data_IF_653237614221
#
_entry.id   IF_653237614221
#
_cell.length_a   1.000
_cell.length_b   1.000
_cell.length_c   1.000
_cell.angle_alpha   90.00
_cell.angle_beta   90.00
_cell.angle_gamma   90.00
#
_symmetry.space_group_name_H-M   'P 1'
#
loop_
_entity.id
_entity.type
_entity.pdbx_description
1 polymer ?
#
# COMPACT_ATOMS: atom_id res chain seq x y z
N UNK A 1 -17.70 -9.60 -4.76
CA UNK A 1 -18.10 -9.85 -2.92
C UNK A 1 -19.54 -9.75 -2.78
N UNK A 2 -20.59 -10.50 -1.93
CA UNK A 2 -21.46 -9.83 -1.55
C UNK A 2 -21.05 -9.54 -0.16
N UNK A 3 -21.69 -8.22 0.43
CA UNK A 3 -21.76 -7.94 1.89
C UNK A 3 -22.73 -7.60 2.64
N UNK A 4 -23.25 -8.28 3.77
CA UNK A 4 -24.85 -8.34 4.37
C UNK A 4 -25.12 -6.07 4.14
N UNK A 5 -26.37 -5.90 4.20
CA UNK A 5 -26.48 -4.43 4.54
C UNK A 5 -26.56 -4.07 5.75
N UNK A 6 -25.47 -2.77 5.73
CA UNK A 6 -25.41 -2.34 7.19
C UNK A 6 -26.23 -1.07 7.85
N UNK A 7 -25.96 -0.69 8.23
CA UNK A 7 -26.68 0.88 8.94
C UNK A 7 -25.89 2.01 8.26
N UNK A 8 -26.21 2.81 7.45
CA UNK A 8 -25.86 3.98 7.05
C UNK A 8 -25.02 5.00 7.81
N UNK A 9 -24.27 5.12 8.01
CA UNK A 9 -23.64 6.14 9.04
C UNK A 9 -23.69 7.56 8.51
N UNK A 10 -22.59 7.53 7.09
CA UNK A 10 -22.56 8.97 6.59
C UNK A 10 -22.60 8.39 5.11
N UNK A 11 -23.27 9.86 4.33
CA UNK A 11 -22.75 10.03 2.60
C UNK A 11 -22.61 10.80 2.02
N UNK A 12 -21.07 11.42 1.87
CA UNK A 12 -20.61 12.50 0.99
C UNK A 12 -19.80 12.40 0.09
N UNK A 13 -19.27 13.39 -0.86
CA UNK A 13 -18.43 13.49 -1.41
C UNK A 13 -17.47 13.73 -0.96
N UNK A 14 -15.97 13.21 -1.59
CA UNK A 14 -14.39 13.42 -0.79
C UNK A 14 -13.97 13.96 -1.85
N UNK A 15 -13.08 15.03 -2.05
CA UNK A 15 -11.42 14.37 -2.94
C UNK A 15 -10.74 13.99 -2.00
N UNK A 16 -10.93 14.32 -0.88
CA UNK A 16 -9.87 13.47 0.07
C UNK A 16 -10.16 11.98 0.99
N UNK A 17 -10.07 11.02 1.01
CA UNK A 17 -10.70 9.71 1.61
C UNK A 17 -9.82 9.87 3.16
N UNK A 18 -8.70 10.44 3.33
CA UNK A 18 -8.27 10.90 4.60
C UNK A 18 -9.25 11.03 5.88
N UNK A 19 -9.93 12.05 5.85
CA UNK A 19 -11.43 11.97 6.32
C UNK A 19 -11.89 11.40 6.78
N UNK A 20 -12.07 10.37 6.46
CA UNK A 20 -13.22 9.30 6.24
C UNK A 20 -11.78 7.66 6.83
N UNK A 21 -10.90 7.59 6.69
CA UNK A 21 -10.10 6.80 7.84
C UNK A 21 -9.80 7.52 8.92
N UNK A 22 -9.69 8.91 9.22
CA UNK A 22 -9.56 9.25 10.82
C UNK A 22 -11.28 9.30 11.52
N UNK A 23 -11.92 9.57 10.09
CA UNK A 23 -13.41 9.35 11.51
C UNK A 23 -13.88 8.00 11.75
N UNK A 24 -13.60 7.62 10.94
CA UNK A 24 -13.71 5.83 10.94
C UNK A 24 -12.53 4.82 12.41
N UNK A 25 -11.32 5.51 12.44
CA UNK A 25 -10.63 4.81 13.38
C UNK A 25 -10.69 6.19 14.79
N UNK A 26 -11.10 7.49 14.66
CA UNK A 26 -11.58 7.87 16.13
C UNK A 26 -13.06 7.43 16.70
N UNK A 27 -13.83 6.46 15.66
CA UNK A 27 -15.11 6.40 16.15
C UNK A 27 -14.94 4.58 16.41
N UNK A 28 -13.69 4.24 16.73
CA UNK A 28 -13.54 2.49 16.22
C UNK A 28 -14.55 1.63 15.87
N UNK A 29 -14.83 2.39 13.90
CA UNK A 29 -15.83 1.77 13.61
C UNK A 29 -15.58 0.10 13.03
N UNK A 30 -17.02 -0.17 13.82
CA UNK A 30 -16.31 -1.87 12.81
C UNK A 30 -17.84 -1.87 11.82
N UNK A 31 -17.39 -1.73 10.49
CA UNK A 31 -18.46 -2.17 9.06
C UNK A 31 -17.36 -1.90 8.13
N UNK A 32 -17.71 -0.95 6.93
CA UNK A 32 -17.46 -1.00 5.93
C UNK A 32 -17.82 0.41 4.90
N UNK A 33 -16.32 1.07 4.53
CA UNK A 33 -16.93 2.15 3.37
C UNK A 33 -16.98 1.35 1.53
N UNK A 34 -17.91 2.02 1.21
CA UNK A 34 -17.88 1.84 -0.36
C UNK A 34 -17.44 3.44 -0.90
N UNK A 35 -16.68 3.20 -1.88
CA UNK A 35 -15.83 4.38 -2.68
C UNK A 35 -16.68 3.70 -3.63
N UNK A 36 -17.64 5.32 -4.60
CA UNK A 36 -18.14 5.43 -5.59
C UNK A 36 -17.29 6.43 -6.07
N UNK A 37 -16.08 6.33 -7.65
CA UNK A 37 -15.98 7.50 -8.09
C UNK A 37 -17.31 8.20 -8.94
N UNK A 38 -16.93 9.35 -9.26
CA UNK A 38 -17.74 10.11 -9.74
C UNK A 38 -18.21 9.95 -11.42
N UNK A 39 -17.01 9.69 -12.09
CA UNK A 39 -16.91 9.26 -13.52
C UNK A 39 -17.61 8.43 -13.74
N UNK A 40 -17.90 7.02 -12.68
CA UNK A 40 -18.60 6.36 -12.67
C UNK A 40 -20.02 6.26 -13.43
N UNK A 41 -20.27 7.40 -13.03
CA UNK A 41 -21.70 8.14 -13.44
C UNK A 41 -21.86 8.35 -14.70
N UNK A 42 -20.58 8.72 -15.46
CA UNK A 42 -20.61 8.96 -17.20
C UNK A 42 -20.51 8.03 -18.08
N UNK A 43 -19.82 6.61 -17.80
CA UNK A 43 -19.03 5.83 -18.52
C UNK A 43 -19.41 4.31 -18.35
N UNK A 44 -20.14 4.08 -17.57
CA UNK A 44 -20.73 2.53 -17.27
C UNK A 44 -19.93 2.12 -16.52
N UNK A 45 -19.00 2.65 -16.08
CA UNK A 45 -17.83 2.25 -15.86
C UNK A 45 -17.88 2.15 -13.68
N UNK A 46 -18.78 1.35 -13.53
CA UNK A 46 -19.53 0.79 -12.24
C UNK A 46 -18.40 0.24 -11.08
N UNK A 47 -17.07 0.38 -11.37
CA UNK A 47 -16.38 0.19 -10.42
C UNK A 47 -16.48 0.98 -9.08
N UNK A 48 -17.13 0.29 -7.92
CA UNK A 48 -17.35 0.90 -6.43
C UNK A 48 -15.94 -0.45 -5.68
N UNK A 49 -14.81 0.55 -5.06
CA UNK A 49 -14.57 0.42 -4.02
C UNK A 49 -14.18 -0.43 -2.89
N UNK A 50 -14.56 -0.87 -2.18
CA UNK A 50 -14.90 -1.44 -0.63
C UNK A 50 -13.83 -1.43 0.47
N UNK A 51 -13.84 -0.99 1.70
CA UNK A 51 -12.90 -1.09 2.42
C UNK A 51 -13.20 -1.49 3.93
N UNK A 52 -12.97 -2.66 4.67
CA UNK A 52 -14.11 -3.04 6.27
C UNK A 52 -12.91 -2.52 6.66
N UNK A 53 -13.95 -2.36 8.07
CA UNK A 53 -13.10 -1.90 9.23
C UNK A 53 -13.62 -2.65 10.79
N UNK A 54 -12.96 -3.15 11.15
CA UNK A 54 -12.67 -3.81 12.84
C UNK A 54 -12.29 -2.40 13.79
N UNK A 55 -12.84 -2.21 14.63
CA UNK A 55 -12.59 -1.07 15.57
C UNK A 55 -11.51 -0.11 15.25
N UNK A 56 -12.11 0.73 13.56
CA UNK A 56 -11.32 1.85 13.26
C UNK A 56 -10.28 1.37 12.04
N UNK A 57 -9.65 0.22 12.42
CA UNK A 57 -8.76 -0.41 11.77
C UNK A 57 -9.10 -1.10 10.68
N UNK A 58 -8.30 -0.55 9.14
CA UNK A 58 -8.85 -1.42 7.89
C UNK A 58 -8.75 -2.48 7.89
N UNK A 59 -9.31 -3.54 7.27
CA UNK A 59 -8.94 -5.16 7.08
C UNK A 59 -8.86 -5.51 5.89
N UNK A 60 -9.97 -5.35 5.27
CA UNK A 60 -10.12 -6.02 3.69
C UNK A 60 -10.10 -4.91 2.84
N UNK A 61 -9.21 -5.14 1.50
CA UNK A 61 -10.00 -4.07 0.41
C UNK A 61 -10.55 -5.39 -1.03
N UNK A 62 -11.71 -4.39 -1.67
CA UNK A 62 -12.03 -5.29 -2.86
C UNK A 62 -12.43 -4.25 -3.84
N UNK A 63 -12.34 -4.20 -5.26
CA UNK A 63 -12.79 -3.35 -6.38
C UNK A 63 -13.74 -4.49 -7.15
N UNK A 64 -14.59 -3.55 -7.35
CA UNK A 64 -15.79 -4.62 -8.30
C UNK A 64 -15.84 -4.77 -9.03
N UNK A 65 -15.15 -3.76 -10.17
CA UNK A 65 -14.72 -3.81 -11.88
C UNK A 65 -13.58 -4.53 -12.09
N UNK A 66 -12.74 -4.27 -11.28
CA UNK A 66 -11.31 -5.15 -11.32
C UNK A 66 -11.12 -6.59 -10.86
N UNK A 67 -11.93 -6.91 -9.95
CA UNK A 67 -12.39 -8.04 -9.61
C UNK A 67 -11.36 -8.06 -8.52
N UNK A 68 -10.26 -7.31 -8.22
CA UNK A 68 -9.12 -7.60 -7.41
C UNK A 68 -9.30 -7.09 -5.81
N UNK A 69 -8.51 -7.81 -4.87
CA UNK A 69 -8.97 -7.75 -3.57
C UNK A 69 -7.61 -7.59 -2.71
N UNK A 70 -7.22 -6.89 -1.49
CA UNK A 70 -6.35 -6.93 -0.96
C UNK A 70 -5.56 -5.50 -1.00
N UNK A 71 -4.10 -5.92 -1.68
CA UNK A 71 -3.28 -4.20 -1.96
C UNK A 71 -3.72 -4.02 -3.07
N UNK A 72 -3.70 -4.52 -4.48
CA UNK A 72 -4.04 -4.41 -5.63
C UNK A 72 -5.31 -3.41 -5.63
N UNK A 73 -6.37 -4.19 -4.99
CA UNK A 73 -7.43 -3.29 -5.01
C UNK A 73 -7.22 -1.66 -4.35
N UNK A 74 -6.63 -1.83 -3.49
CA UNK A 74 -6.34 -0.11 -3.34
C UNK A 74 -5.70 0.96 -4.17
N UNK A 75 -4.91 -0.01 -5.04
CA UNK A 75 -4.39 0.67 -5.52
C UNK A 75 -5.02 1.00 -6.90
N UNK A 76 -5.67 -0.02 -7.32
CA UNK A 76 -6.75 0.79 -8.08
C UNK A 76 -7.97 2.00 -7.77
N UNK A 77 -7.90 1.51 -6.04
CA UNK A 77 -9.45 2.71 -5.98
C UNK A 77 -8.18 4.24 -5.65
N UNK A 78 -6.80 4.31 -5.20
CA UNK A 78 -6.20 5.61 -5.22
C UNK A 78 -6.53 6.14 -6.63
N UNK A 79 -6.53 5.71 -7.41
CA UNK A 79 -6.50 6.09 -8.74
C UNK A 79 -8.02 6.60 -9.94
N UNK A 80 -9.11 6.41 -8.95
CA UNK A 80 -10.10 6.93 -9.43
C UNK A 80 -10.80 7.70 -8.42
N UNK A 81 -10.14 8.74 -7.44
CA UNK A 81 -10.72 10.55 -7.02
C UNK A 81 -11.16 11.18 -8.21
N UNK A 82 -12.30 11.93 -7.76
CA UNK A 82 -12.89 12.05 -6.15
C UNK A 82 -14.40 10.99 -6.06
N UNK A 83 -14.63 10.45 -4.94
CA UNK A 83 -15.59 9.69 -4.61
C UNK A 83 -16.87 10.24 -3.83
N UNK A 84 -17.71 9.43 -4.26
CA UNK A 84 -18.84 9.39 -3.35
C UNK A 84 -19.05 8.47 -2.30
N UNK A 85 -18.43 9.02 -1.05
CA UNK A 85 -18.49 7.23 0.14
C UNK A 85 -19.93 7.83 1.09
N UNK A 86 -19.60 6.45 1.27
CA UNK A 86 -20.68 5.77 2.02
C UNK A 86 -20.18 4.90 3.16
N UNK A 87 -20.55 4.66 4.58
CA UNK A 87 -19.84 4.56 5.34
C UNK A 87 -21.04 3.87 6.25
N UNK A 88 -20.72 2.88 6.79
CA UNK A 88 -22.12 1.78 7.09
C UNK A 88 -21.48 0.53 8.31
N UNK A 89 -21.97 0.42 9.42
CA UNK A 89 -21.96 0.09 10.74
C UNK A 89 -22.40 -1.26 10.24
N UNK A 90 -22.06 -2.18 10.97
CA UNK A 90 -22.30 -3.70 10.95
C UNK A 90 -22.10 -4.51 11.73
N UNK A 91 -22.59 -5.80 12.47
CA UNK A 91 -22.06 -6.15 13.42
C UNK A 91 -20.60 -7.29 13.61
N UNK A 92 -19.90 -6.98 14.08
CA UNK A 92 -18.31 -7.90 13.45
C UNK A 92 -18.85 -9.34 13.06
N UNK A 93 -19.16 -10.08 13.85
CA UNK A 93 -19.61 -11.01 13.27
C UNK A 93 -20.22 -11.14 11.83
N UNK A 94 -20.49 -10.66 11.31
CA UNK A 94 -20.96 -10.36 9.87
C UNK A 94 -19.88 -9.77 8.65
N UNK A 95 -18.83 -9.53 9.05
CA UNK A 95 -17.51 -8.86 9.01
C UNK A 95 -16.66 -10.47 8.75
N UNK A 96 -16.62 -11.49 10.22
CA UNK A 96 -15.98 -12.49 10.14
C UNK A 96 -15.57 -13.63 8.30
N UNK A 97 -16.62 -13.72 8.02
CA UNK A 97 -16.07 -14.67 7.22
C UNK A 97 -15.62 -13.69 5.44
N UNK A 98 -15.50 -12.12 5.54
CA UNK A 98 -14.66 -11.69 4.99
C UNK A 98 -13.06 -11.37 5.48
N UNK A 99 -12.91 -10.93 6.86
CA UNK A 99 -12.09 -10.63 7.20
C UNK A 99 -11.03 -12.49 7.01
N UNK A 100 -11.46 -13.78 7.38
CA UNK A 100 -11.11 -14.74 7.67
C UNK A 100 -10.27 -15.25 6.34
N UNK A 101 -10.67 -13.94 4.64
CA UNK A 101 -9.74 -14.34 3.40
C UNK A 101 -8.77 -13.62 3.20
N UNK A 102 -7.31 -14.32 3.97
CA UNK A 102 -6.24 -13.69 3.66
C UNK A 102 -6.26 -13.17 2.43
N UNK A 103 -6.56 -13.45 0.83
CA UNK A 103 -6.04 -12.42 -0.09
C UNK A 103 -6.82 -11.47 0.02
N UNK A 104 -8.11 -10.92 0.76
CA UNK A 104 -8.42 -9.56 0.48
C UNK A 104 -8.10 -8.65 1.81
N UNK A 105 -7.27 -9.34 2.36
CA UNK A 105 -6.49 -8.71 3.82
C UNK A 105 -5.32 -7.59 2.99
N UNK A 106 -5.38 -6.03 3.65
CA UNK A 106 -4.32 -4.98 3.33
C UNK A 106 -3.72 -5.00 4.63
N UNK A 107 -2.65 -4.53 4.88
CA UNK A 107 -1.88 -4.47 6.31
C UNK A 107 -2.63 -3.07 6.89
N UNK A 108 -2.72 -2.93 8.01
CA UNK A 108 -3.40 -1.70 8.97
C UNK A 108 -3.58 -0.47 8.63
N UNK A 109 -1.88 -0.12 8.20
CA UNK A 109 -1.73 1.38 7.84
C UNK A 109 -1.73 1.59 6.38
N UNK A 110 -2.16 0.34 5.50
CA UNK A 110 -1.71 0.25 4.09
C UNK A 110 -2.92 1.31 3.62
N UNK A 111 -3.85 0.93 3.48
CA UNK A 111 -4.89 2.63 2.94
C UNK A 111 -4.80 3.55 3.62
N UNK A 112 -4.43 4.43 4.63
CA UNK A 112 -3.80 5.47 5.36
C UNK A 112 -2.55 6.07 4.02
N UNK A 113 -1.96 5.05 4.28
CA UNK A 113 -0.23 5.23 2.60
C UNK A 113 -1.16 5.33 1.65
N UNK A 114 -2.04 4.89 0.98
CA UNK A 114 -2.36 4.18 -0.09
C UNK A 114 -3.16 5.41 -0.76
N UNK A 115 -4.35 5.95 0.05
CA UNK A 115 -5.85 6.71 -0.48
C UNK A 115 -5.52 8.05 0.43
N UNK A 116 -4.67 8.24 1.23
CA UNK A 116 -4.42 9.90 1.96
C UNK A 116 -3.08 10.03 1.64
N UNK A 117 -1.88 9.37 1.27
CA UNK A 117 -0.84 9.92 1.90
C UNK A 117 -0.49 9.85 3.07
N UNK A 118 -0.72 9.28 4.32
CA UNK A 118 -0.59 9.66 5.13
C UNK A 118 0.01 8.65 6.43
N UNK A 119 1.39 9.15 6.43
CA UNK A 119 1.93 8.25 7.31
C UNK A 119 1.49 8.29 8.64
N UNK A 120 1.26 9.58 8.79
CA UNK A 120 0.82 9.66 10.34
C UNK A 120 -0.35 8.82 10.93
N UNK A 121 -0.88 9.11 9.84
CA UNK A 121 -2.48 8.00 10.02
C UNK A 121 -2.42 6.68 9.77
N UNK A 122 -1.16 6.10 9.31
CA UNK A 122 -0.83 4.83 9.20
C UNK A 122 -0.06 4.56 10.00
N UNK A 123 0.87 4.96 10.95
CA UNK A 123 1.27 4.75 12.25
C UNK A 123 0.53 4.76 13.16
N UNK A 124 -0.85 5.60 13.61
CA UNK A 124 -1.76 5.76 14.05
C UNK A 124 -2.50 4.07 13.83
N UNK A 125 -3.16 3.91 12.90
CA UNK A 125 -3.75 2.62 12.57
C UNK A 125 -2.87 1.18 12.73
N UNK A 126 -1.65 1.37 12.45
CA UNK A 126 -1.16 -0.01 12.92
C UNK A 126 -0.69 -0.04 14.74
N UNK A 127 -1.07 1.03 15.15
CA UNK A 127 -0.69 1.26 16.85
C UNK A 127 -2.47 0.60 17.41
N UNK A 128 -3.34 1.07 16.75
CA UNK A 128 -4.66 0.60 17.18
C UNK A 128 -4.95 -1.15 16.64
N UNK A 129 -3.96 -1.49 15.54
CA UNK A 129 -4.60 -2.83 15.04
C UNK A 129 -4.17 -4.03 16.53
N UNK A 130 -5.18 -4.87 16.10
CA UNK A 130 -5.20 -6.35 17.17
C UNK A 130 -3.38 -6.96 17.39
N UNK A 131 -3.09 -7.41 18.21
CA UNK A 131 -1.99 -7.90 18.26
C UNK A 131 -1.38 -8.72 17.46
N UNK A 132 -2.27 -9.81 16.82
CA UNK A 132 -1.60 -10.48 15.41
C UNK A 132 -1.42 -9.69 14.09
N UNK A 133 -1.90 -8.77 13.82
CA UNK A 133 -2.10 -7.99 12.87
C UNK A 133 -1.04 -7.06 12.88
N UNK A 134 -0.05 -6.84 14.51
CA UNK A 134 0.72 -6.06 14.08
C UNK A 134 2.29 -7.37 13.87
N UNK A 135 2.11 -8.18 14.56
CA UNK A 135 3.08 -9.02 13.98
C UNK A 135 3.52 -9.81 12.92
N UNK A 136 1.92 -9.75 12.22
CA UNK A 136 2.09 -10.09 10.29
C UNK A 136 2.67 -8.68 9.67
N UNK A 137 2.64 -7.52 10.11
CA UNK A 137 3.39 -6.38 9.94
C UNK A 137 4.62 -6.27 9.60
N UNK A 138 5.27 -6.69 11.14
CA UNK A 138 6.69 -6.35 11.58
C UNK A 138 7.21 -7.92 11.25
N UNK A 139 6.57 -9.22 10.71
CA UNK A 139 6.97 -10.27 9.82
C UNK A 139 7.61 -10.11 8.64
N UNK A 140 6.93 -9.03 7.55
CA UNK A 140 7.04 -8.95 6.47
C UNK A 140 8.45 -8.62 6.31
N UNK A 141 9.30 -9.28 6.02
CA UNK A 141 10.56 -8.63 5.06
C UNK A 141 10.01 -7.29 4.12
N UNK A 142 9.95 -6.34 4.55
CA UNK A 142 9.86 -5.37 3.29
C UNK A 142 10.65 -5.26 2.04
N UNK A 143 10.42 -5.20 0.46
CA UNK A 143 11.10 -4.92 -0.36
C UNK A 143 12.23 -4.24 0.13
N UNK A 144 13.51 -4.24 0.31
CA UNK A 144 14.66 -3.26 0.49
C UNK A 144 15.02 -1.90 -0.26
N UNK A 145 14.01 -1.11 -0.85
CA UNK A 145 14.07 -0.15 -1.59
C UNK A 145 13.80 0.83 -0.64
N UNK A 146 13.08 0.61 0.28
CA UNK A 146 12.05 1.98 1.73
C UNK A 146 12.69 2.10 2.49
N UNK A 147 13.76 1.64 3.29
CA UNK A 147 14.42 2.31 3.94
C UNK A 147 15.24 3.11 4.34
N UNK A 148 14.94 4.59 3.81
CA UNK A 148 15.73 5.66 4.11
C UNK A 148 15.48 6.64 5.05
N UNK A 149 16.64 7.06 5.55
CA UNK A 149 16.53 7.93 6.69
C UNK A 149 16.18 7.68 7.80
N UNK A 150 16.97 7.43 9.09
CA UNK A 150 16.72 7.76 10.58
C UNK A 150 18.18 7.85 10.95
N UNK A 151 18.64 9.28 11.24
CA UNK A 151 19.34 9.66 11.45
C UNK A 151 19.57 9.47 12.77
N UNK A 152 20.20 9.14 14.30
CA UNK A 152 20.08 9.76 15.47
C UNK A 152 21.00 8.93 16.18
N UNK A 153 22.28 9.05 16.72
CA UNK A 153 23.13 9.03 17.98
C UNK A 153 23.25 7.45 18.27
N UNK A 154 24.03 6.79 18.57
CA UNK A 154 25.36 5.71 19.46
C UNK A 154 26.34 6.06 18.88
N UNK A 155 26.93 6.02 20.31
CA UNK A 155 28.53 6.15 20.38
C UNK A 155 29.62 4.66 20.70
N UNK A 156 29.91 4.56 19.55
CA UNK A 156 31.28 3.60 19.39
C UNK A 156 31.22 2.04 20.56
N UNK A 157 31.43 0.83 19.51
CA UNK A 157 32.48 0.49 19.45
C UNK A 157 31.55 -0.73 18.34
N UNK A 158 31.94 -1.72 17.80
CA UNK A 158 31.66 -3.01 16.56
C UNK A 158 30.62 -2.46 15.54
N UNK A 159 30.48 -1.33 15.15
CA UNK A 159 30.37 -1.10 13.35
C UNK A 159 30.22 -2.48 12.58
N UNK A 160 29.18 -3.33 12.41
CA UNK A 160 29.63 -4.33 11.45
C UNK A 160 29.20 -3.55 10.04
N UNK A 161 30.09 -4.21 8.68
CA UNK A 161 30.13 -2.93 8.01
C UNK A 161 28.98 -3.54 7.00
N UNK A 162 28.38 -2.48 6.53
CA UNK A 162 27.20 -2.37 6.09
C UNK A 162 27.32 -3.33 4.68
N UNK A 163 25.70 -3.99 4.26
CA UNK A 163 25.69 -4.75 3.11
C UNK A 163 26.66 -3.68 1.39
N UNK A 164 26.88 -2.50 1.41
CA UNK A 164 27.26 -1.93 1.06
C UNK A 164 28.92 -1.72 1.06
N UNK A 165 29.28 -1.53 1.91
CA UNK A 165 31.11 -1.39 2.59
C UNK A 165 31.49 -3.03 2.15
N UNK A 166 30.73 -4.04 2.39
CA UNK A 166 31.03 -5.10 2.05
C UNK A 166 30.74 -5.02 0.57
N UNK A 167 30.43 -5.21 -0.42
CA UNK A 167 30.49 -4.90 -1.53
C UNK A 167 31.69 -3.43 -2.49
N UNK A 168 31.37 -2.58 -1.17
CA UNK A 168 32.96 -1.87 -1.76
C UNK A 168 34.16 -2.73 -1.79
N UNK A 169 34.13 -3.42 -0.63
CA UNK A 169 35.38 -4.61 -0.37
C UNK A 169 35.76 -5.66 -1.10
N UNK A 170 34.71 -5.84 -2.12
CA UNK A 170 35.10 -7.10 -3.37
C UNK A 170 35.39 -6.52 -4.15
N UNK A 171 36.41 -5.77 -4.90
CA UNK A 171 36.96 -4.98 -5.98
C UNK A 171 37.23 -6.41 -7.05
N UNK A 172 36.77 -7.57 -6.57
CA UNK A 172 37.05 -8.43 -8.14
C UNK A 172 35.49 -7.95 -8.89
N UNK A 173 34.42 -8.14 -8.13
CA UNK A 173 33.33 -8.01 -8.50
C UNK A 173 32.76 -6.62 -9.21
N UNK A 174 33.57 -5.76 -8.34
CA UNK A 174 33.32 -3.85 -9.10
C UNK A 174 33.56 -4.68 -10.48
N UNK A 175 35.01 -4.95 -10.85
CA UNK A 175 36.14 -5.05 -11.91
C UNK A 175 34.88 -5.75 -13.12
N UNK A 176 34.41 -6.98 -12.88
CA UNK A 176 33.72 -7.85 -13.26
C UNK A 176 32.51 -7.06 -13.72
N UNK A 177 31.70 -5.97 -13.21
CA UNK A 177 30.68 -5.39 -13.69
C UNK A 177 31.52 -3.86 -14.24
N UNK A 178 32.54 -3.71 -14.77
CA UNK A 178 33.32 -2.31 -15.41
C UNK A 178 33.55 -3.42 -16.44
N UNK A 179 34.40 -4.59 -16.38
CA UNK A 179 34.22 -5.17 -17.94
C UNK A 179 33.21 -5.64 -19.01
N UNK A 180 31.80 -5.97 -18.24
CA UNK A 180 30.68 -6.43 -18.49
C UNK A 180 30.05 -4.93 -18.93
N UNK A 181 30.16 -3.69 -18.38
CA UNK A 181 29.88 -2.91 -18.81
C UNK A 181 30.63 -1.90 -20.30
N UNK A 182 31.23 -2.06 -19.97
CA UNK A 182 32.33 -1.93 -21.56
C UNK A 182 32.13 -2.76 -22.61
N UNK A 183 31.67 -4.15 -22.49
CA UNK A 183 31.78 -4.84 -23.66
C UNK A 183 29.86 -4.56 -23.93
N UNK A 184 29.13 -4.33 -23.16
CA UNK A 184 27.54 -3.67 -23.85
C UNK A 184 27.52 -2.42 -24.65
N UNK A 185 28.95 -1.68 -23.84
CA UNK A 185 28.79 -0.49 -24.44
C UNK A 185 29.02 -0.04 -25.84
N UNK A 186 30.11 -1.37 -26.06
CA UNK A 186 30.72 -1.82 -27.37
C UNK A 186 29.59 -1.95 -28.03
N UNK A 187 29.01 -2.78 -27.91
CA UNK A 187 27.63 -3.66 -28.66
C UNK A 187 26.49 -2.92 -28.83
N UNK A 188 26.24 -1.88 -28.07
CA UNK A 188 25.12 -0.72 -28.30
C UNK A 188 25.78 0.07 -29.15
N UNK A 189 27.14 -0.06 -29.66
CA UNK A 189 27.95 1.28 -30.24
C UNK A 189 27.81 0.94 -31.92
N UNK A 190 27.80 -0.87 -31.58
CA UNK A 190 27.74 -1.22 -32.98
C UNK A 190 26.52 -1.09 -33.77
N UNK A 191 25.56 -1.58 -32.99
CA UNK A 191 24.27 -1.37 -32.83
C UNK A 191 23.62 -0.46 -33.74
N UNK A 192 23.77 0.87 -33.31
CA UNK A 192 23.79 2.37 -33.21
C UNK A 192 24.42 2.88 -34.39
N UNK A 193 25.31 1.94 -35.22
CA UNK A 193 26.36 2.31 -36.35
C UNK A 193 27.25 4.05 -36.06
N UNK A 194 27.77 3.95 -34.74
CA UNK A 194 28.52 4.85 -34.87
C UNK A 194 30.05 4.64 -35.49
N UNK A 195 30.19 3.63 -35.93
CA UNK A 195 31.37 3.40 -36.98
C UNK A 195 31.49 4.16 -38.38
N UNK A 196 31.07 5.14 -38.32
CA UNK A 196 30.60 6.53 -39.73
C UNK A 196 30.41 7.75 -39.07
N UNK A 197 31.67 8.15 -38.11
CA UNK A 197 32.24 9.45 -38.01
C UNK A 197 34.08 9.52 -38.06
N UNK A 198 34.37 9.53 -39.36
CA UNK A 198 35.74 10.25 -39.33
C UNK A 198 36.55 11.51 -38.77
#
# INVERSE_FOLDING_TARGET
MKLPEGRLLRSRVVEDPRTVLVDALDRELTGYAVFEPQDALLLEASGRGVVTFRAGVPVVAYHTDTDRAGPPALADLAAEGPYRLRLFALAPADLEAVHDRPTFRIPPGMAAERLAGDPALADRTRAAAPPDRRSETAGSPGDPTDAAAGDDDVDSDERQPGAVEAFLDDAEKIEAIREQARAEAAERADEWGFDDVA
#
